data_IF_873361189298
#
_entry.id   IF_873361189298
#
_cell.length_a   1.000
_cell.length_b   1.000
_cell.length_c   1.000
_cell.angle_alpha   90.00
_cell.angle_beta   90.00
_cell.angle_gamma   90.00
#
_symmetry.space_group_name_H-M   'P 1'
#
loop_
_entity.id
_entity.type
_entity.pdbx_description
1 polymer ?
#
# COMPACT_ATOMS: atom_id res chain seq x y z
N UNK A 1 8.31 -2.04 -0.20
CA UNK A 1 7.66 -1.34 1.51
C UNK A 1 8.07 -0.11 1.92
N UNK A 2 9.72 -0.02 2.59
CA UNK A 2 10.05 1.38 3.04
C UNK A 2 9.75 2.35 2.10
N UNK A 3 10.13 2.00 0.89
CA UNK A 3 10.03 3.73 -0.11
C UNK A 3 8.69 3.85 -0.48
N UNK A 4 7.64 2.61 -0.86
CA UNK A 4 6.11 2.94 -1.06
C UNK A 4 5.86 3.74 0.01
N UNK A 5 5.86 3.79 1.25
CA UNK A 5 5.52 4.26 2.62
C UNK A 5 6.23 4.98 3.03
N UNK A 6 7.54 5.77 2.23
CA UNK A 6 7.62 7.10 2.32
C UNK A 6 7.08 7.96 1.27
N UNK A 7 6.86 7.36 0.22
CA UNK A 7 5.49 8.00 -1.44
C UNK A 7 4.61 8.49 -0.70
N UNK A 8 3.60 8.05 0.22
CA UNK A 8 2.56 8.22 0.53
C UNK A 8 2.41 9.26 1.04
N UNK A 9 3.66 9.66 2.27
CA UNK A 9 4.17 10.77 3.27
C UNK A 9 4.21 11.76 2.18
N UNK A 10 5.75 11.68 1.20
CA UNK A 10 5.91 12.51 0.49
C UNK A 10 4.55 13.28 -0.50
N UNK A 11 4.08 12.58 -0.85
CA UNK A 11 3.21 13.16 -2.51
C UNK A 11 1.88 13.35 -0.98
N UNK A 12 1.89 13.18 -0.01
CA UNK A 12 0.61 14.15 0.46
C UNK A 12 0.97 15.62 1.00
N UNK A 13 2.25 15.80 0.62
CA UNK A 13 2.47 17.28 1.17
C UNK A 13 2.18 17.77 -0.16
N UNK A 14 2.27 17.36 -1.26
CA UNK A 14 2.05 18.26 -3.06
C UNK A 14 3.31 18.66 -3.17
N UNK A 15 4.36 18.29 -3.14
CA UNK A 15 5.93 18.83 -3.66
C UNK A 15 5.54 19.56 -4.94
N UNK A 16 6.14 20.93 -6.01
CA UNK A 16 5.42 21.27 -7.16
C UNK A 16 5.98 20.66 -8.47
N UNK A 17 7.09 19.77 -7.86
CA UNK A 17 8.21 19.20 -8.74
C UNK A 17 7.41 17.80 -9.01
N UNK A 18 7.15 17.05 -8.26
CA UNK A 18 6.32 15.73 -8.43
C UNK A 18 5.25 15.48 -8.62
N UNK A 19 5.39 14.82 -10.11
CA UNK A 19 4.51 14.64 -10.97
C UNK A 19 3.78 13.24 -11.27
N UNK A 20 4.22 12.21 -10.54
CA UNK A 20 3.77 10.76 -10.51
C UNK A 20 4.62 9.73 -9.45
N UNK A 21 3.94 9.11 -8.99
CA UNK A 21 4.41 8.00 -7.92
C UNK A 21 3.57 6.39 -8.52
N UNK A 22 4.62 5.45 -7.91
CA UNK A 22 4.12 3.98 -7.84
C UNK A 22 4.78 3.51 -6.73
N UNK A 23 3.84 3.22 -5.79
CA UNK A 23 4.08 2.67 -3.88
C UNK A 23 3.34 1.66 -4.54
N UNK A 24 4.86 1.02 -4.89
CA UNK A 24 4.76 -0.65 -4.77
C UNK A 24 4.59 -1.51 -3.18
N UNK A 25 3.64 -1.89 -3.21
CA UNK A 25 3.40 -2.52 -1.53
C UNK A 25 4.12 -1.91 -0.06
N UNK A 26 3.06 -0.57 -0.33
CA UNK A 26 3.36 0.33 0.92
C UNK A 26 2.08 0.58 1.86
N UNK A 27 2.73 0.17 3.26
CA UNK A 27 1.39 0.90 4.30
C UNK A 27 1.24 2.73 4.17
N UNK A 28 0.83 2.95 4.94
CA UNK A 28 0.05 4.26 5.24
C UNK A 28 -0.45 4.14 6.50
N UNK A 29 -0.75 3.29 7.45
CA UNK A 29 -1.43 3.62 8.74
C UNK A 29 -0.49 2.15 9.33
N UNK A 30 0.58 2.87 10.29
CA UNK A 30 1.51 2.07 11.17
C UNK A 30 0.38 1.41 12.12
N UNK A 31 -0.39 1.97 12.92
CA UNK A 31 -1.37 1.44 13.63
C UNK A 31 -2.13 0.00 13.05
N UNK A 32 -2.97 0.21 12.31
CA UNK A 32 -3.78 -1.01 12.03
C UNK A 32 -3.27 -1.72 10.77
N UNK A 33 -1.83 -1.45 10.15
CA UNK A 33 -1.48 -2.45 9.34
C UNK A 33 0.14 -3.25 9.77
N UNK A 34 0.48 -2.62 10.97
CA UNK A 34 1.25 -3.12 11.47
C UNK A 34 1.18 -3.11 13.19
N UNK A 35 0.94 -2.31 13.94
CA UNK A 35 1.02 -2.58 15.70
C UNK A 35 -0.15 -3.51 15.86
N UNK A 36 -1.26 -3.30 15.33
CA UNK A 36 -2.73 -3.83 15.67
C UNK A 36 -3.72 -4.05 14.16
N UNK A 37 -3.56 -5.39 13.96
CA UNK A 37 -4.18 -5.80 13.15
C UNK A 37 -5.69 -6.06 13.62
N UNK A 38 -6.42 -5.47 12.60
CA UNK A 38 -7.73 -5.69 14.20
C UNK A 38 -8.60 -5.42 15.10
N UNK A 39 -7.49 -4.52 16.02
CA UNK A 39 -7.40 -3.87 17.22
C UNK A 39 -6.49 -5.68 17.92
N UNK A 40 -6.33 -6.22 17.38
CA UNK A 40 -5.32 -6.96 18.36
C UNK A 40 -3.87 -7.02 18.20
N UNK A 41 -2.81 -6.53 19.45
CA UNK A 41 -1.51 -6.07 19.20
C UNK A 41 -0.95 -7.27 18.25
N UNK A 42 0.37 -6.79 17.03
CA UNK A 42 0.96 -7.88 16.84
C UNK A 42 2.03 -7.61 18.05
N UNK A 43 2.27 -8.87 18.25
CA UNK A 43 2.91 -9.54 19.58
C UNK A 43 4.75 -10.41 19.27
N UNK A 44 4.56 -10.53 17.66
CA UNK A 44 5.21 -11.20 17.15
C UNK A 44 6.24 -11.01 15.94
N UNK A 45 5.45 -10.32 14.96
CA UNK A 45 6.34 -9.94 13.71
C UNK A 45 6.81 -8.53 13.85
N UNK A 46 5.74 -7.91 14.63
CA UNK A 46 6.21 -6.12 14.92
C UNK A 46 7.52 -5.93 15.93
N UNK A 47 7.77 -6.99 16.94
CA UNK A 47 8.71 -6.94 17.23
C UNK A 47 9.91 -7.32 17.05
N UNK A 48 9.77 -8.37 15.88
CA UNK A 48 10.86 -8.54 15.25
C UNK A 48 11.61 -7.83 14.29
N UNK A 49 10.39 -7.10 13.56
CA UNK A 49 10.57 -5.75 12.42
C UNK A 49 11.33 -4.73 13.28
N UNK A 50 11.21 -4.49 14.34
CA UNK A 50 11.18 -3.29 14.81
C UNK A 50 12.72 -3.25 15.34
N UNK A 51 12.84 -4.08 16.42
CA UNK A 51 13.69 -4.64 17.14
C UNK A 51 15.17 -5.36 16.31
N UNK A 52 14.98 -6.24 15.54
CA UNK A 52 15.27 -7.27 14.76
C UNK A 52 16.04 -6.68 13.51
N UNK A 53 15.26 -5.12 12.62
CA UNK A 53 15.40 -4.68 11.41
C UNK A 53 16.03 -3.05 12.12
N UNK A 54 15.50 -2.29 12.82
CA UNK A 54 15.49 -0.98 12.71
C UNK A 54 16.59 -0.35 13.85
N UNK A 55 16.61 -1.11 14.86
CA UNK A 55 17.48 -1.19 15.82
C UNK A 55 19.12 -1.37 15.84
N UNK A 56 19.22 -2.31 14.73
CA UNK A 56 20.46 -3.03 14.43
C UNK A 56 21.23 -2.18 13.22
N UNK A 57 20.41 -1.26 12.72
CA UNK A 57 20.52 -0.61 11.40
C UNK A 57 21.27 1.38 12.08
N UNK A 58 21.15 1.31 13.25
CA UNK A 58 21.72 2.58 13.99
C UNK A 58 22.02 2.79 15.88
N UNK A 59 23.17 3.20 15.61
CA UNK A 59 23.31 3.45 16.97
C UNK A 59 22.92 4.99 17.32
N UNK A 60 21.76 5.32 17.10
CA UNK A 60 21.46 7.26 17.30
C UNK A 60 20.24 6.62 18.47
N UNK A 61 20.49 7.06 19.76
CA UNK A 61 20.19 7.13 20.97
C UNK A 61 18.52 7.76 20.66
N UNK A 62 18.44 8.39 19.66
CA UNK A 62 16.51 9.41 19.22
C UNK A 62 15.52 8.05 18.70
N UNK A 63 16.19 6.79 18.05
CA UNK A 63 15.19 6.19 17.84
C UNK A 63 14.03 5.19 18.62
N UNK A 64 12.73 6.27 18.51
CA UNK A 64 11.78 5.88 19.13
C UNK A 64 11.38 4.35 19.08
N UNK A 65 11.10 4.27 20.74
CA UNK A 65 10.81 2.44 20.63
C UNK A 65 9.07 2.20 20.23
N UNK A 66 9.31 1.95 19.52
CA UNK A 66 7.73 1.46 18.56
C UNK A 66 7.39 0.43 19.78
N UNK A 67 7.90 -0.39 20.21
CA UNK A 67 7.37 -1.45 20.79
C UNK A 67 6.97 -1.07 22.63
N UNK A 68 7.37 -0.09 22.96
CA UNK A 68 7.02 0.50 24.15
C UNK A 68 5.79 1.49 23.52
N UNK A 69 6.06 2.16 22.63
CA UNK A 69 4.66 2.53 22.22
C UNK A 69 3.27 2.10 21.78
N UNK A 70 4.02 0.77 21.36
CA UNK A 70 2.70 -0.61 21.20
C UNK A 70 1.87 -0.61 22.70
N UNK A 71 2.48 -0.54 23.65
CA UNK A 71 2.32 -0.94 25.25
C UNK A 71 1.54 0.20 25.57
N UNK A 72 1.84 2.09 25.13
CA UNK A 72 1.50 2.91 25.94
C UNK A 72 0.57 3.40 25.53
N UNK A 73 0.03 3.18 24.20
CA UNK A 73 -1.23 3.55 23.61
C UNK A 73 -1.57 2.45 22.63
N UNK A 74 -2.29 1.84 23.22
CA UNK A 74 -2.97 0.50 22.53
C UNK A 74 -4.21 0.67 22.07
N UNK A 75 -4.78 1.78 22.28
CA UNK A 75 -6.12 2.24 21.01
C UNK A 75 -5.37 3.13 20.35
N UNK A 76 -6.07 3.67 19.60
CA UNK A 76 -5.85 4.47 18.11
C UNK A 76 -6.15 6.03 18.45
N UNK A 77 -5.21 6.14 19.31
CA UNK A 77 -4.97 8.08 19.89
C UNK A 77 -3.96 8.87 18.95
N UNK A 78 -3.99 9.93 19.08
CA UNK A 78 -3.58 10.88 18.84
C UNK A 78 -1.89 10.58 18.14
N UNK A 79 -1.14 9.59 18.85
CA UNK A 79 0.37 9.19 18.75
C UNK A 79 -0.23 8.70 17.43
N UNK A 80 -0.82 7.65 17.48
CA UNK A 80 -1.13 6.97 16.17
C UNK A 80 -1.58 7.48 14.37
N UNK A 81 -2.66 8.48 14.92
CA UNK A 81 -3.01 9.59 14.09
C UNK A 81 -2.03 10.41 13.41
N UNK A 82 -1.04 10.89 13.99
CA UNK A 82 0.36 11.39 13.56
C UNK A 82 1.16 10.61 12.69
N UNK A 83 0.89 9.20 12.30
CA UNK A 83 1.55 8.46 12.14
C UNK A 83 1.02 7.76 10.81
N UNK A 84 0.03 8.66 10.38
CA UNK A 84 -1.01 8.28 9.33
C UNK A 84 -0.76 9.24 7.94
N UNK A 85 -0.54 8.66 6.83
CA UNK A 85 -0.27 9.27 5.93
C UNK A 85 -1.91 10.08 5.16
N UNK A 86 -1.73 11.58 5.11
CA UNK A 86 -3.46 12.22 5.43
C UNK A 86 -3.74 11.80 3.32
N UNK A 87 -3.90 11.25 2.97
CA UNK A 87 -3.92 10.09 1.93
C UNK A 87 -5.12 10.97 1.08
N UNK A 88 -6.42 11.61 1.69
CA UNK A 88 -6.88 12.75 0.83
C UNK A 88 -6.29 13.99 0.61
N UNK A 89 -5.20 14.31 0.81
CA UNK A 89 -4.17 15.12 -0.26
C UNK A 89 -3.70 15.11 -1.30
N UNK A 90 -3.36 13.77 -1.68
CA UNK A 90 -2.64 13.03 -2.65
C UNK A 90 -3.17 13.84 -3.58
N UNK A 91 -2.49 14.32 -4.37
CA UNK A 91 -3.36 15.05 -5.88
C UNK A 91 -2.53 14.40 -7.13
N UNK A 92 -1.10 13.68 -6.77
CA UNK A 92 -0.50 13.64 -8.20
C UNK A 92 -0.90 12.30 -8.57
N UNK A 93 -1.04 11.87 -9.78
CA UNK A 93 -0.74 10.73 -10.68
C UNK A 93 -0.36 9.46 -10.02
N UNK A 94 -0.88 8.59 -9.65
CA UNK A 94 -0.74 7.50 -8.98
C UNK A 94 -0.96 6.25 -9.90
N UNK A 95 0.26 4.98 -9.49
CA UNK A 95 -0.12 3.59 -9.53
C UNK A 95 0.12 2.88 -8.59
N UNK A 96 -0.78 2.53 -8.08
CA UNK A 96 -0.82 2.01 -6.87
C UNK A 96 -0.47 0.44 -6.60
N UNK A 97 -0.02 -0.32 -6.14
CA UNK A 97 0.97 -1.49 -6.54
C UNK A 97 0.26 -2.64 -5.21
N UNK A 98 -0.41 -3.79 -5.01
CA UNK A 98 -1.02 -4.62 -3.91
C UNK A 98 -0.64 -5.94 -4.51
N UNK A 99 -0.23 -6.75 -3.62
CA UNK A 99 0.14 -8.57 -3.60
C UNK A 99 -1.06 -8.97 -2.86
N UNK A 100 -1.26 -10.16 -3.07
CA UNK A 100 -2.41 -10.80 -1.85
C UNK A 100 -0.79 -12.13 -1.78
N UNK A 101 0.14 -11.56 -1.39
CA UNK A 101 1.37 -12.38 -1.15
C UNK A 101 2.33 -11.86 -0.02
N UNK A 102 1.55 -10.62 0.28
CA UNK A 102 2.14 -9.83 0.99
C UNK A 102 0.41 -9.27 1.89
N UNK A 103 -0.38 -9.86 2.18
CA UNK A 103 -1.64 -9.15 2.76
C UNK A 103 -1.63 -8.83 4.22
N UNK A 104 -0.38 -9.36 5.26
CA UNK A 104 -0.55 -8.97 6.42
C UNK A 104 0.12 -7.61 6.93
N UNK A 105 1.06 -6.70 5.82
CA UNK A 105 1.45 -6.04 5.88
C UNK A 105 0.96 -4.50 4.84
N UNK A 106 1.04 -5.12 3.88
CA UNK A 106 0.77 -3.88 2.80
C UNK A 106 -0.49 -3.60 1.73
N UNK A 107 -1.35 -4.67 1.85
CA UNK A 107 -2.31 -4.92 1.49
C UNK A 107 -3.25 -3.65 1.79
N UNK A 108 -3.66 -3.72 3.04
CA UNK A 108 -5.01 -2.84 3.40
C UNK A 108 -4.40 -1.38 3.08
N UNK A 109 -2.90 -0.39 3.76
CA UNK A 109 -2.84 0.43 2.88
C UNK A 109 -3.00 0.91 1.64
N UNK A 110 -2.21 0.17 0.86
CA UNK A 110 -2.37 -0.05 -0.57
C UNK A 110 -3.55 0.16 -1.32
N UNK A 111 -4.71 -0.69 -0.63
CA UNK A 111 -5.93 -0.05 -0.67
C UNK A 111 -6.52 0.94 -0.18
N UNK A 112 -6.39 1.67 0.70
CA UNK A 112 -6.67 2.54 1.39
C UNK A 112 -5.98 3.57 0.62
N UNK A 113 -4.71 3.86 0.25
CA UNK A 113 -3.91 4.73 -0.62
C UNK A 113 -5.07 5.27 -1.81
N UNK A 114 -5.42 3.90 -2.91
CA UNK A 114 -5.79 3.98 -4.02
C UNK A 114 -7.74 4.64 -3.70
N UNK A 115 -7.99 3.91 -2.43
CA UNK A 115 -9.70 4.48 -2.04
C UNK A 115 -9.28 5.97 -1.99
N UNK A 116 -8.77 6.33 -0.69
CA UNK A 116 -8.61 7.64 -0.40
C UNK A 116 -8.13 9.15 -0.61
N UNK A 117 -6.87 8.50 -1.94
CA UNK A 117 -6.27 9.56 -2.71
C UNK A 117 -7.15 10.15 -3.70
N UNK A 118 -7.29 11.77 -3.70
CA UNK A 118 -7.84 12.73 -4.55
C UNK A 118 -7.70 12.73 -5.83
N UNK A 119 -6.61 12.28 -6.32
CA UNK A 119 -5.98 12.33 -7.39
C UNK A 119 -7.32 11.65 -8.61
N UNK A 120 -7.33 12.30 -9.54
CA UNK A 120 -8.15 11.70 -10.34
C UNK A 120 -7.66 10.83 -11.45
N UNK A 121 -6.07 11.11 -11.37
CA UNK A 121 -5.51 10.31 -12.17
C UNK A 121 -4.70 8.84 -11.24
N UNK A 122 -5.57 7.92 -10.93
CA UNK A 122 -5.22 6.70 -10.03
C UNK A 122 -5.83 5.36 -10.52
N UNK A 123 -4.35 4.27 -10.56
CA UNK A 123 -4.88 3.01 -10.69
C UNK A 123 -4.26 2.14 -10.01
N UNK A 124 -5.00 0.75 -9.93
CA UNK A 124 -4.73 -0.23 -8.99
C UNK A 124 -4.08 -1.42 -9.42
N UNK A 125 -2.71 -1.56 -9.34
CA UNK A 125 -2.86 -2.98 -9.81
C UNK A 125 -2.53 -4.20 -8.64
N UNK A 126 -3.26 -5.50 -8.66
CA UNK A 126 -2.60 -6.31 -7.47
C UNK A 126 -2.49 -7.84 -8.48
N UNK A 127 -1.54 -8.15 -7.70
CA UNK A 127 -0.98 -9.40 -8.07
C UNK A 127 -0.57 -10.64 -7.05
N UNK A 128 -0.16 -11.87 -7.47
CA UNK A 128 -0.04 -12.65 -6.72
C UNK A 128 1.05 -12.82 -6.09
N UNK A 129 2.61 -12.49 -6.36
CA UNK A 129 3.32 -13.20 -5.96
C UNK A 129 4.18 -11.88 -5.20
N UNK A 130 5.07 -12.40 -4.42
CA UNK A 130 6.12 -11.38 -3.79
C UNK A 130 6.90 -10.35 -4.22
N UNK A 131 6.87 -9.12 -3.51
CA UNK A 131 7.07 -7.94 -3.79
C UNK A 131 8.01 -7.40 -4.71
N UNK A 132 9.27 -7.93 -4.82
CA UNK A 132 10.03 -7.69 -5.48
C UNK A 132 10.39 -8.71 -6.16
N UNK A 133 9.71 -10.06 -6.71
CA UNK A 133 9.99 -10.76 -7.79
C UNK A 133 8.65 -9.87 -8.79
N UNK A 134 7.56 -9.75 -8.15
CA UNK A 134 6.61 -8.97 -9.21
C UNK A 134 7.22 -7.53 -9.38
N UNK A 135 8.22 -6.94 -8.87
CA UNK A 135 8.28 -5.76 -9.14
C UNK A 135 9.24 -5.25 -10.47
N UNK A 136 10.67 -6.42 -10.14
CA UNK A 136 11.40 -6.49 -11.32
C UNK A 136 11.23 -7.55 -12.42
N UNK A 137 9.53 -7.97 -12.21
CA UNK A 137 9.37 -8.37 -13.56
C UNK A 137 9.04 -7.67 -14.79
N UNK A 138 9.87 -8.17 -16.15
CA UNK A 138 9.70 -7.28 -17.59
C UNK A 138 8.92 -6.73 -17.64
N UNK A 139 7.56 -7.48 -17.36
CA UNK A 139 6.10 -6.73 -17.64
C UNK A 139 5.74 -5.72 -16.63
N UNK A 140 6.67 -5.87 -15.41
CA UNK A 140 5.83 -4.65 -14.65
C UNK A 140 7.05 -3.63 -14.80
N UNK A 141 8.27 -3.90 -15.06
CA UNK A 141 9.22 -2.69 -15.44
C UNK A 141 8.67 -2.11 -16.71
N UNK A 142 8.24 -2.83 -18.20
CA UNK A 142 7.62 -2.05 -18.57
C UNK A 142 6.56 -1.46 -18.25
N UNK A 143 5.34 -1.78 -17.81
CA UNK A 143 4.74 -1.09 -17.01
C UNK A 143 4.69 -0.10 -16.51
N UNK A 144 5.97 0.19 -15.32
CA UNK A 144 6.49 1.57 -14.91
C UNK A 144 6.94 2.65 -15.48
N UNK A 145 7.36 1.66 -16.62
CA UNK A 145 8.08 2.80 -17.99
C UNK A 145 6.93 3.33 -18.34
N UNK A 146 6.15 2.96 -19.06
CA UNK A 146 4.84 3.07 -19.86
C UNK A 146 4.41 4.49 -18.96
N UNK A 147 3.64 4.35 -17.57
CA UNK A 147 3.20 5.33 -16.78
C UNK A 147 4.35 6.18 -16.42
N UNK A 148 5.60 6.51 -16.07
CA UNK A 148 6.40 7.46 -16.42
C UNK A 148 7.00 8.04 -17.54
N UNK A 149 6.65 7.58 -18.71
CA UNK A 149 6.76 7.96 -19.99
C UNK A 149 5.72 8.96 -20.17
N UNK A 150 4.56 8.99 -20.09
CA UNK A 150 3.35 9.24 -20.17
C UNK A 150 3.20 10.55 -19.30
N UNK A 151 3.68 10.34 -17.77
CA UNK A 151 3.44 11.50 -16.72
C UNK A 151 4.76 12.49 -17.01
N UNK A 152 6.15 12.08 -16.95
CA UNK A 152 7.09 12.48 -16.77
C UNK A 152 8.02 13.30 -18.07
N UNK A 153 7.65 12.77 -19.50
CA UNK A 153 8.19 12.84 -20.62
C UNK A 153 6.99 13.28 -21.67
N UNK A 154 5.87 13.41 -20.94
CA UNK A 154 4.35 13.61 -21.70
C UNK A 154 4.42 12.94 -23.17
N UNK A 155 4.66 11.58 -23.21
CA UNK A 155 4.88 10.51 -24.57
C UNK A 155 3.39 10.43 -24.82
N UNK A 156 2.99 10.13 -25.65
CA UNK A 156 1.64 9.98 -25.88
C UNK A 156 1.28 8.53 -26.65
N UNK A 157 1.39 7.52 -25.25
CA UNK A 157 1.24 6.09 -25.42
C UNK A 157 0.20 5.10 -24.60
N UNK A 158 0.37 3.96 -25.04
CA UNK A 158 -0.58 3.43 -24.45
C UNK A 158 -1.04 3.58 -22.74
N UNK A 159 -0.86 4.30 -21.96
CA UNK A 159 -1.03 4.39 -20.67
C UNK A 159 -2.41 5.02 -20.76
N UNK A 160 -3.00 5.46 -21.30
CA UNK A 160 -3.94 6.40 -21.60
C UNK A 160 -5.06 5.35 -21.44
N UNK A 161 -4.87 3.97 -22.31
CA UNK A 161 -6.10 2.79 -22.28
C UNK A 161 -5.61 2.51 -21.28
N UNK A 162 -4.94 2.45 -20.12
CA UNK A 162 -4.67 1.00 -19.11
C UNK A 162 -5.86 1.13 -18.00
N UNK A 163 -6.77 0.06 -17.72
CA UNK A 163 -7.66 -0.01 -16.99
C UNK A 163 -7.43 0.17 -15.54
N UNK A 164 -7.97 1.26 -15.16
CA UNK A 164 -8.32 1.62 -14.12
C UNK A 164 -8.29 1.10 -12.44
N UNK A 165 -8.73 -0.61 -12.66
CA UNK A 165 -8.24 -1.85 -12.05
C UNK A 165 -7.64 -2.86 -12.79
N UNK A 166 -6.71 -3.05 -12.24
CA UNK A 166 -6.22 -4.63 -12.87
C UNK A 166 -5.59 -5.48 -11.14
N UNK A 167 -6.31 -6.64 -11.24
CA UNK A 167 -6.46 -7.44 -10.00
C UNK A 167 -6.24 -8.73 -10.49
N UNK A 168 -5.02 -9.81 -10.08
CA UNK A 168 -5.70 -10.67 -9.78
C UNK A 168 -6.39 -11.91 -9.16
N UNK A 169 -7.13 -12.61 -9.57
CA UNK A 169 -8.07 -13.48 -8.99
C UNK A 169 -7.22 -14.89 -8.90
N UNK A 170 -7.01 -14.75 -7.75
CA UNK A 170 -6.19 -15.74 -7.13
C UNK A 170 -7.11 -17.31 -7.02
N UNK A 171 -6.54 -18.57 -7.53
CA UNK A 171 -6.84 -19.80 -7.79
C UNK A 171 -6.69 -20.59 -6.58
N UNK A 172 -5.05 -20.67 -6.78
CA UNK A 172 -3.82 -21.20 -5.33
C UNK A 172 -2.82 -20.06 -5.30
N UNK A 173 -1.86 -20.71 -4.41
CA UNK A 173 -0.89 -20.26 -4.74
C UNK A 173 0.09 -19.74 -5.80
N UNK A 174 0.56 -18.78 -6.10
CA UNK A 174 1.53 -18.28 -7.63
C UNK A 174 0.41 -18.80 -8.82
N UNK A 175 -1.03 -19.28 -9.12
CA UNK A 175 -1.81 -18.94 -9.91
C UNK A 175 -3.01 -18.46 -9.89
N UNK A 176 -3.34 -17.92 -10.52
CA UNK A 176 -4.29 -16.99 -11.13
C UNK A 176 -4.61 -16.01 -12.23
N UNK A 177 -5.95 -15.88 -12.54
CA UNK A 177 -5.64 -14.90 -13.97
C UNK A 177 -5.72 -13.42 -13.41
N UNK A 178 -5.43 -12.64 -14.80
CA UNK A 178 -6.18 -10.89 -14.15
C UNK A 178 -7.53 -10.77 -14.87
N UNK A 179 -8.34 -9.41 -14.13
CA UNK A 179 -9.27 -9.33 -14.06
C UNK A 179 -9.17 -8.04 -14.63
N UNK A 180 -9.93 -6.67 -15.45
CA UNK A 180 -10.28 -5.54 -14.85
C UNK A 180 -11.46 -5.21 -14.33
N UNK A 181 -11.03 -4.11 -13.95
CA UNK A 181 -12.43 -3.10 -13.44
C UNK A 181 -12.43 -1.59 -13.41
N UNK A 182 -13.17 -0.71 -13.39
CA UNK A 182 -13.21 0.88 -13.07
C UNK A 182 -13.05 1.31 -12.09
N UNK A 183 -13.26 0.67 -10.53
CA UNK A 183 -12.86 0.88 -9.58
C UNK A 183 -12.73 0.11 -8.82
N UNK A 184 -12.28 0.10 -7.53
CA UNK A 184 -12.56 -0.59 -6.43
C UNK A 184 -12.93 0.13 -4.99
N UNK A 185 -13.95 -0.41 -4.53
CA UNK A 185 -14.23 -1.98 -4.05
C UNK A 185 -14.67 -1.76 -5.97
N UNK A 186 -14.61 -3.02 -6.30
CA UNK A 186 -15.32 -3.52 -7.77
C UNK A 186 -16.93 -3.25 -7.91
N UNK A 187 -17.37 -2.41 -8.92
CA UNK A 187 -18.47 -2.03 -9.02
C UNK A 187 -19.62 -3.23 -9.06
N UNK A 188 -20.69 -2.94 -8.81
CA UNK A 188 -21.76 -4.02 -8.54
C UNK A 188 -21.62 -5.30 -7.13
N UNK A 189 -20.26 -4.87 -6.57
CA UNK A 189 -19.55 -6.02 -5.23
C UNK A 189 -20.99 -5.94 -4.32
N UNK A 190 -21.75 -7.50 -4.42
CA UNK A 190 -22.62 -7.58 -3.02
C UNK A 190 -21.68 -7.92 -2.05
N UNK A 191 -22.03 -7.26 -0.93
CA UNK A 191 -21.63 -7.59 0.21
C UNK A 191 -22.85 -8.27 1.41
N UNK A 192 -22.19 -9.83 1.41
CA UNK A 192 -22.83 -10.66 2.22
C UNK A 192 -22.29 -10.87 3.93
N UNK A 193 -23.48 -10.62 4.34
CA UNK A 193 -23.26 -10.63 5.85
C UNK A 193 -23.07 -11.74 6.03
N UNK A 194 -21.98 -12.70 6.87
CA UNK A 194 -21.65 -13.99 7.35
C UNK A 194 -22.08 -13.92 9.52
N UNK A 195 -22.61 -14.43 9.74
CA UNK A 195 -22.83 -14.27 11.28
C UNK A 195 -22.25 -15.34 11.87
N UNK A 196 -21.07 -15.20 12.66
CA UNK A 196 -20.71 -16.30 13.64
C UNK A 196 -21.25 -17.14 14.92
N UNK A 197 -21.91 -18.19 15.36
CA UNK A 197 -22.41 -18.81 15.92
C UNK A 197 -21.64 -19.21 16.92
N UNK A 198 -21.68 -19.01 17.97
CA UNK A 198 -20.66 -18.86 19.48
C UNK A 198 -20.65 -20.23 19.68
N UNK A 199 -21.55 -21.58 19.00
CA UNK A 199 -21.69 -23.21 19.73
C UNK A 199 -20.80 -23.79 19.33
#
# INVERSE_FOLDING_TARGET
>A
SYLAVTQWWVTSLNPPHLKAMIPWEGLNDMYREVAFHGGIPDTGFFRFWVQGIFARWTDNPNIEDLVQAQKDHPLFDDYWKQRQAPLHQIKTPLLACASWSTQGLHNRGTFEGFKQASSVNKWLYVHGRKEWESYYARENLEKQKLFFDYYLKKEDNDWKDTPTVTYEVREKFYQGHYREASDFPIPNTQYTPLYLDGE
#
